data_IF_672425676566
#
_entry.id   IF_672425676566
#
_cell.length_a   1.000
_cell.length_b   1.000
_cell.length_c   1.000
_cell.angle_alpha   90.00
_cell.angle_beta   90.00
_cell.angle_gamma   90.00
#
_symmetry.space_group_name_H-M   'P 1'
#
loop_
_entity.id
_entity.type
_entity.pdbx_description
1 polymer ?
#
# COMPACT_ATOMS: atom_id res chain seq x y z
N UNK A 1 -15.90 -17.84 -7.83
CA UNK A 1 -15.02 -19.08 -7.56
C UNK A 1 -13.65 -19.14 -8.62
N UNK A 2 -12.69 -17.78 -8.54
CA UNK A 2 -11.35 -17.48 -8.61
C UNK A 2 -10.63 -18.07 -8.30
N UNK A 3 -9.55 -19.03 -9.25
CA UNK A 3 -8.00 -19.61 -8.98
C UNK A 3 -7.16 -18.49 -8.57
N UNK A 4 -6.89 -19.06 -7.20
CA UNK A 4 -5.92 -18.55 -6.53
C UNK A 4 -4.92 -18.62 -6.96
N UNK A 5 -4.04 -18.01 -8.11
CA UNK A 5 -3.08 -18.01 -8.16
C UNK A 5 -2.05 -17.85 -7.78
N UNK A 6 -1.46 -18.58 -6.64
CA UNK A 6 -0.24 -18.83 -5.70
C UNK A 6 0.97 -18.55 -6.19
N UNK A 7 0.98 -17.41 -6.31
CA UNK A 7 2.25 -16.40 -6.61
C UNK A 7 3.23 -16.55 -5.66
N UNK A 8 3.80 -17.50 -5.28
CA UNK A 8 4.74 -17.52 -4.16
C UNK A 8 6.04 -16.65 -4.47
N UNK A 9 6.52 -15.81 -3.48
CA UNK A 9 7.81 -15.21 -3.12
C UNK A 9 9.08 -16.07 -2.62
N UNK A 10 9.89 -16.63 -2.85
CA UNK A 10 11.27 -16.91 -2.25
C UNK A 10 12.08 -15.69 -1.71
N UNK A 11 12.09 -14.89 -0.26
CA UNK A 11 13.17 -14.09 -0.42
C UNK A 11 13.74 -14.42 0.47
N UNK A 12 15.10 -14.38 0.42
CA UNK A 12 16.59 -15.06 0.89
C UNK A 12 17.35 -13.48 0.85
N UNK A 13 16.73 -12.97 2.34
CA UNK A 13 18.20 -12.09 2.81
C UNK A 13 19.33 -13.16 4.02
N UNK A 14 20.44 -12.37 3.70
CA UNK A 14 21.56 -13.56 3.99
C UNK A 14 21.79 -14.07 5.36
N UNK A 15 21.05 -13.39 6.24
CA UNK A 15 20.72 -13.72 7.39
C UNK A 15 19.51 -14.29 8.13
N UNK A 16 18.46 -14.44 7.24
CA UNK A 16 17.43 -14.64 7.61
C UNK A 16 16.75 -15.82 6.99
N UNK A 17 16.25 -16.63 7.61
CA UNK A 17 15.18 -18.28 6.91
C UNK A 17 14.73 -17.72 5.84
N UNK A 18 15.05 -18.71 4.62
CA UNK A 18 14.36 -18.47 3.23
C UNK A 18 12.54 -18.43 4.01
N UNK A 19 12.27 -17.25 3.64
CA UNK A 19 10.46 -16.85 3.82
C UNK A 19 10.27 -16.81 2.67
N UNK A 20 8.52 -18.03 2.38
CA UNK A 20 7.88 -17.43 1.09
C UNK A 20 7.03 -16.60 1.50
N UNK A 21 7.05 -15.61 0.63
CA UNK A 21 5.60 -14.24 0.18
C UNK A 21 4.68 -15.22 -0.26
N UNK A 22 3.11 -15.05 0.47
CA UNK A 22 2.12 -15.65 -0.23
C UNK A 22 1.49 -14.68 -0.32
N UNK A 23 0.03 -14.08 -1.57
CA UNK A 23 -0.49 -12.78 -1.45
C UNK A 23 -2.56 -12.75 -1.10
N UNK A 24 -2.69 -12.77 -0.50
CA UNK A 24 -3.99 -13.25 0.10
C UNK A 24 -4.78 -11.63 -0.26
N UNK A 25 -5.91 -12.02 -0.87
CA UNK A 25 -7.23 -10.97 -1.27
C UNK A 25 -8.27 -10.99 0.26
N UNK A 26 -8.73 -9.64 0.97
CA UNK A 26 -9.46 -9.57 1.84
C UNK A 26 -10.17 -8.77 1.87
N UNK A 27 -11.82 -8.67 1.69
CA UNK A 27 -13.09 -7.97 1.36
C UNK A 27 -13.80 -7.24 2.24
N UNK A 28 -14.03 -6.08 2.37
CA UNK A 28 -14.47 -5.60 4.13
C UNK A 28 -15.90 -6.28 4.00
N UNK A 29 -16.99 -6.74 3.01
CA UNK A 29 -17.82 -7.79 3.15
C UNK A 29 -17.83 -9.23 3.49
N UNK A 30 -16.57 -9.54 3.03
CA UNK A 30 -16.77 -11.19 3.04
C UNK A 30 -16.07 -11.64 4.77
N UNK A 31 -15.11 -10.62 4.81
CA UNK A 31 -14.12 -11.60 6.20
C UNK A 31 -14.09 -10.16 6.75
N UNK A 32 -15.19 -9.85 7.47
CA UNK A 32 -14.90 -8.41 9.05
C UNK A 32 -13.90 -8.98 9.95
N UNK A 33 -13.56 -9.79 10.34
CA UNK A 33 -12.88 -9.65 11.29
C UNK A 33 -11.01 -9.28 10.83
N UNK A 34 -11.00 -10.39 10.07
CA UNK A 34 -9.94 -10.20 9.12
C UNK A 34 -9.47 -9.29 8.57
N UNK A 35 -10.55 -8.28 8.22
CA UNK A 35 -10.40 -6.86 7.78
C UNK A 35 -10.36 -6.13 8.65
N UNK A 36 -11.04 -6.00 9.55
CA UNK A 36 -10.26 -5.38 10.97
C UNK A 36 -9.31 -5.55 11.39
N UNK A 37 -8.85 -6.93 11.62
CA UNK A 37 -7.39 -6.77 12.07
C UNK A 37 -6.17 -6.43 10.99
N UNK A 38 -6.49 -6.48 9.81
CA UNK A 38 -5.69 -5.81 9.17
C UNK A 38 -5.52 -4.50 8.81
N UNK A 39 -7.07 -4.04 9.09
CA UNK A 39 -7.34 -2.39 9.47
C UNK A 39 -6.64 -2.07 10.49
N UNK A 40 -6.41 -2.31 11.57
CA UNK A 40 -5.98 -2.28 12.93
C UNK A 40 -4.44 -2.24 12.83
N UNK A 41 -3.61 -3.59 12.15
CA UNK A 41 -2.31 -3.57 11.97
C UNK A 41 -1.70 -2.17 11.25
N UNK A 42 -2.56 -1.76 10.07
CA UNK A 42 -1.78 -1.16 9.39
C UNK A 42 -2.31 0.86 10.22
N UNK A 43 -2.68 0.72 11.03
CA UNK A 43 -2.91 1.93 11.83
C UNK A 43 -1.92 2.24 12.53
N UNK A 44 -0.89 1.08 13.06
CA UNK A 44 -0.10 1.29 13.60
C UNK A 44 1.55 1.23 12.76
N UNK A 45 1.71 1.03 11.90
CA UNK A 45 2.62 0.81 11.25
C UNK A 45 3.52 2.03 10.18
N UNK A 46 4.58 2.43 10.37
CA UNK A 46 5.16 3.56 10.11
C UNK A 46 4.85 3.37 8.40
N UNK A 47 4.43 4.55 7.98
CA UNK A 47 4.11 4.99 6.44
C UNK A 47 5.34 6.06 5.80
N UNK A 48 6.51 6.44 6.49
CA UNK A 48 7.34 7.45 6.29
C UNK A 48 7.72 6.97 4.57
N UNK A 49 7.80 7.69 4.10
CA UNK A 49 7.59 9.31 4.10
C UNK A 49 5.92 9.87 4.09
N UNK A 50 5.22 8.97 4.15
CA UNK A 50 3.67 9.55 4.06
C UNK A 50 3.02 9.91 5.40
N UNK A 51 2.48 11.00 5.27
CA UNK A 51 1.48 10.83 7.03
C UNK A 51 0.77 9.94 7.40
N UNK A 52 0.97 9.56 8.79
CA UNK A 52 -0.20 7.85 9.19
C UNK A 52 -1.79 8.37 9.20
N UNK A 53 -1.68 6.70 8.90
CA UNK A 53 -3.60 6.74 8.46
C UNK A 53 -3.91 6.13 9.84
N UNK A 54 -5.32 7.15 9.84
CA UNK A 54 -6.19 6.91 11.24
C UNK A 54 -7.15 5.77 10.73
N UNK A 55 -7.51 4.99 11.83
CA UNK A 55 -8.65 3.62 11.35
C UNK A 55 -9.50 4.51 10.53
N UNK A 56 -10.38 5.21 10.36
CA UNK A 56 -11.19 6.11 9.81
C UNK A 56 -10.94 6.29 8.53
N UNK A 57 -9.51 6.37 8.17
CA UNK A 57 -9.06 6.80 6.98
C UNK A 57 -9.27 5.62 6.01
N UNK A 58 -8.34 4.34 6.78
CA UNK A 58 -8.14 2.95 6.34
C UNK A 58 -9.73 2.22 5.87
N UNK A 59 -10.64 2.03 6.89
CA UNK A 59 -11.78 1.80 6.44
C UNK A 59 -12.94 2.01 5.77
N UNK A 60 -12.07 3.32 4.91
CA UNK A 60 -12.90 3.62 3.58
C UNK A 60 -12.21 2.41 2.49
N UNK A 61 -11.36 1.75 2.73
CA UNK A 61 -11.10 0.16 2.09
C UNK A 61 -12.16 -0.43 2.09
N UNK A 62 -12.34 -0.70 0.73
CA UNK A 62 -13.06 -1.83 0.17
C UNK A 62 -12.41 -3.23 0.03
N UNK A 63 -11.44 -3.55 -0.12
CA UNK A 63 -10.48 -4.34 -0.59
C UNK A 63 -9.15 -3.77 0.08
N UNK A 64 -8.58 -4.98 0.53
CA UNK A 64 -7.11 -4.70 0.76
C UNK A 64 -6.14 -6.31 0.39
N UNK A 65 -5.57 -6.15 -0.53
CA UNK A 65 -4.67 -6.69 -1.30
C UNK A 65 -2.91 -7.24 -0.33
N UNK A 66 -2.83 -8.52 -0.02
CA UNK A 66 -2.14 -8.44 0.89
C UNK A 66 -0.90 -9.03 0.82
N UNK A 67 0.43 -9.12 1.23
CA UNK A 67 1.96 -9.90 1.13
C UNK A 67 1.82 -10.35 2.32
N UNK A 68 2.11 -11.60 2.30
CA UNK A 68 2.39 -12.08 4.06
C UNK A 68 3.57 -13.39 3.76
N UNK A 69 4.56 -12.99 5.08
CA UNK A 69 5.16 -13.50 4.93
C UNK A 69 5.16 -14.68 5.72
N UNK A 70 5.05 -16.59 5.30
CA UNK A 70 4.73 -17.70 5.95
C UNK A 70 6.27 -18.57 6.48
N UNK A 71 6.64 -18.70 7.23
CA UNK A 71 7.71 -20.04 7.25
C UNK A 71 7.06 -20.86 7.15
N UNK A 72 8.21 -22.02 6.72
CA UNK A 72 8.16 -23.38 6.14
C UNK A 72 6.95 -24.36 7.39
N UNK A 73 7.46 -23.87 8.45
CA UNK A 73 6.15 -25.05 9.73
C UNK A 73 4.77 -23.89 9.87
N UNK A 74 4.37 -23.26 9.45
CA UNK A 74 3.03 -23.22 9.46
C UNK A 74 2.22 -22.50 7.92
N UNK A 75 1.91 -23.04 6.90
CA UNK A 75 1.73 -22.83 5.80
C UNK A 75 0.36 -22.01 5.78
N UNK A 76 -0.61 -21.95 6.54
CA UNK A 76 -2.16 -21.39 6.43
C UNK A 76 -1.79 -19.99 7.37
N UNK A 77 -2.60 -19.51 6.38
CA UNK A 77 -2.80 -17.56 6.78
C UNK A 77 -3.62 -17.50 7.85
N UNK A 78 -3.04 -16.93 8.99
CA UNK A 78 -4.07 -16.23 10.26
C UNK A 78 -5.93 -16.38 9.90
N UNK A 79 -6.02 -15.90 8.81
CA UNK A 79 -7.12 -15.59 8.19
C UNK A 79 -8.23 -16.57 8.16
N UNK A 80 -7.20 -17.87 7.52
CA UNK A 80 -8.36 -19.41 7.46
C UNK A 80 -8.95 -19.91 8.66
N UNK A 81 -8.33 -19.45 9.89
CA UNK A 81 -9.09 -20.05 10.71
C UNK A 81 -10.35 -19.07 11.88
N UNK A 82 -11.22 -19.60 11.32
CA UNK A 82 -12.57 -18.42 11.38
C UNK A 82 -12.71 -18.65 13.14
N UNK A 83 -12.24 -19.06 14.45
CA UNK A 83 -11.82 -19.32 15.48
C UNK A 83 -11.41 -19.01 16.65
N UNK A 84 -10.85 -17.71 16.06
CA UNK A 84 -10.19 -16.69 17.18
C UNK A 84 -10.36 -15.66 17.73
N UNK A 85 -10.07 -15.24 18.88
CA UNK A 85 -9.98 -13.76 19.47
C UNK A 85 -9.49 -13.06 18.80
N UNK A 86 -9.64 -11.61 18.87
CA UNK A 86 -9.70 -10.81 17.39
C UNK A 86 -8.41 -10.15 17.97
N UNK A 87 -7.97 -10.16 19.24
CA UNK A 87 -6.32 -9.61 19.49
C UNK A 87 -5.33 -10.94 19.06
N UNK A 88 -5.65 -12.06 19.65
CA UNK A 88 -4.92 -13.17 19.26
C UNK A 88 -5.05 -13.07 17.42
N UNK A 89 -5.97 -13.10 16.63
CA UNK A 89 -6.01 -12.97 15.51
C UNK A 89 -5.44 -11.44 14.71
N UNK A 90 -5.03 -10.48 15.17
CA UNK A 90 -4.09 -8.95 15.00
C UNK A 90 -3.15 -9.09 15.42
N UNK A 91 -2.64 -10.02 16.37
CA UNK A 91 -1.11 -10.36 16.59
C UNK A 91 -0.27 -11.11 15.58
N UNK A 92 -1.33 -12.20 15.21
CA UNK A 92 -1.03 -13.26 14.21
C UNK A 92 -0.88 -12.46 12.92
N UNK A 93 -1.77 -11.81 12.23
CA UNK A 93 -1.73 -10.93 11.00
C UNK A 93 -0.46 -9.83 10.98
N UNK A 94 0.07 -9.04 12.16
CA UNK A 94 0.95 -8.01 12.58
C UNK A 94 2.82 -8.86 12.56
N UNK A 95 2.28 -10.27 12.84
CA UNK A 95 3.70 -10.69 12.64
C UNK A 95 3.78 -11.05 11.00
N UNK A 96 3.04 -11.66 10.17
CA UNK A 96 3.11 -12.18 8.80
C UNK A 96 3.02 -11.23 7.94
N UNK A 97 2.59 -10.43 7.92
CA UNK A 97 2.22 -8.67 7.21
C UNK A 97 3.39 -8.27 6.67
N UNK A 98 3.66 -8.55 5.63
CA UNK A 98 5.01 -7.74 4.88
C UNK A 98 4.78 -5.99 3.96
N UNK A 99 3.04 -6.18 3.59
CA UNK A 99 3.08 -5.35 2.96
C UNK A 99 1.26 -5.32 2.31
N UNK A 100 0.89 -4.32 1.70
CA UNK A 100 -0.73 -4.18 1.73
C UNK A 100 -0.41 -3.40 0.85
N UNK A 101 -2.10 -3.88 -0.10
CA UNK A 101 -2.03 -2.42 -0.83
C UNK A 101 -4.11 -2.44 -0.51
N UNK A 102 -4.27 -0.92 -0.40
CA UNK A 102 -6.31 -0.77 -0.15
C UNK A 102 -7.01 0.02 -0.97
N UNK A 103 -7.42 -0.79 -1.47
CA UNK A 103 -8.44 0.27 -2.85
C UNK A 103 -10.01 0.71 -2.29
N UNK A 104 -9.96 1.50 -2.80
CA UNK A 104 -11.44 1.93 -2.68
C UNK A 104 -11.93 2.14 -4.15
N UNK A 105 -13.60 1.59 -4.20
CA UNK A 105 -13.95 1.59 -5.17
C UNK A 105 -14.77 3.07 -5.74
N UNK A 106 -14.68 3.59 -6.39
CA UNK A 106 -15.21 4.96 -6.41
C UNK A 106 -16.71 4.95 -8.02
N UNK A 107 -17.60 5.20 -7.43
CA UNK A 107 -18.61 4.41 -8.73
C UNK A 107 -18.71 5.73 -9.60
N UNK A 108 -18.77 5.94 -10.65
CA UNK A 108 -19.60 6.91 -11.90
C UNK A 108 -20.32 6.82 -11.85
N UNK A 109 -21.25 8.11 -12.56
CA UNK A 109 -22.48 8.49 -12.32
C UNK A 109 -23.53 7.31 -12.85
N UNK A 110 -23.12 6.80 -13.75
CA UNK A 110 -23.68 5.59 -14.77
C UNK A 110 -23.97 4.04 -13.70
N UNK A 111 -23.13 4.30 -12.77
CA UNK A 111 -23.71 2.82 -11.53
C UNK A 111 -23.10 1.82 -11.88
N UNK A 112 -22.51 1.35 -13.19
CA UNK A 112 -22.46 -0.39 -13.58
C UNK A 112 -20.76 0.55 -13.77
N UNK A 113 -20.21 1.24 -13.55
CA UNK A 113 -18.84 1.67 -14.09
C UNK A 113 -17.71 2.36 -12.43
N UNK A 114 -16.76 2.18 -12.03
CA UNK A 114 -16.26 2.26 -10.92
C UNK A 114 -14.90 2.93 -11.66
N UNK A 115 -14.15 3.67 -10.41
CA UNK A 115 -12.69 3.96 -10.75
C UNK A 115 -12.33 3.00 -9.57
N UNK A 116 -10.81 2.52 -9.49
CA UNK A 116 -9.88 1.91 -8.61
C UNK A 116 -9.34 2.82 -7.95
N UNK A 117 -9.38 3.11 -6.71
CA UNK A 117 -8.78 4.10 -6.62
C UNK A 117 -7.38 3.36 -5.53
N UNK A 118 -6.44 3.62 -5.44
CA UNK A 118 -5.32 3.00 -4.78
C UNK A 118 -4.94 4.05 -3.34
N UNK A 119 -5.81 3.41 -2.42
CA UNK A 119 -5.59 4.05 -1.15
C UNK A 119 -4.32 4.35 -0.81
N UNK A 120 -3.93 3.32 -0.18
CA UNK A 120 -2.57 2.79 0.42
C UNK A 120 -1.82 1.90 -0.55
N UNK A 121 -0.31 2.04 0.31
CA UNK A 121 0.69 1.13 -0.57
C UNK A 121 1.60 1.40 0.26
N UNK A 122 1.69 -0.34 1.45
CA UNK A 122 2.69 -0.22 2.68
C UNK A 122 3.51 -1.55 1.89
N UNK A 123 4.74 -1.34 2.30
CA UNK A 123 5.42 -2.33 2.45
C UNK A 123 6.54 -2.32 4.03
N UNK A 124 6.69 -3.55 4.81
CA UNK A 124 7.38 -3.22 5.97
C UNK A 124 8.99 -2.85 5.44
N UNK A 125 9.98 -2.28 5.89
CA UNK A 125 11.03 -1.84 5.61
C UNK A 125 11.93 -3.12 5.30
N UNK A 126 12.18 -3.98 5.76
CA UNK A 126 12.92 -4.96 5.31
C UNK A 126 12.39 -5.80 4.65
N UNK A 127 11.72 -5.56 3.95
CA UNK A 127 10.39 -6.32 2.70
C UNK A 127 10.68 -5.41 1.58
N UNK A 128 11.45 -4.21 1.77
CA UNK A 128 11.52 -3.15 0.03
C UNK A 128 12.71 -3.73 -0.41
N UNK A 129 12.64 -3.35 -1.81
CA UNK A 129 13.43 -4.01 -3.14
C UNK A 129 13.32 -5.11 -3.24
N UNK A 130 12.81 -6.28 -2.53
CA UNK A 130 12.33 -7.64 -2.84
C UNK A 130 10.68 -7.44 -4.01
N UNK A 131 10.56 -6.14 -4.74
CA UNK A 131 9.42 -6.19 -5.47
C UNK A 131 8.10 -6.89 -4.69
N UNK A 132 7.59 -6.58 -3.50
CA UNK A 132 6.53 -7.00 -3.07
C UNK A 132 5.75 -5.91 -3.19
N UNK A 133 5.72 -4.56 -3.27
CA UNK A 133 5.25 -3.58 -3.99
C UNK A 133 4.44 -3.09 -5.24
N UNK A 134 5.49 -4.02 -5.86
CA UNK A 134 5.00 -4.26 -7.21
C UNK A 134 4.25 -5.15 -7.65
N UNK A 135 4.28 -6.45 -7.00
CA UNK A 135 3.78 -7.45 -7.36
C UNK A 135 2.42 -7.98 -6.57
N UNK A 136 2.26 -6.93 -5.43
CA UNK A 136 0.87 -6.15 -4.95
C UNK A 136 -0.16 -5.94 -5.93
N UNK A 137 0.69 -4.69 -6.98
CA UNK A 137 0.54 -3.51 -7.62
C UNK A 137 -0.23 -4.47 -9.09
N UNK A 138 0.69 -5.04 -9.11
CA UNK A 138 0.57 -6.11 -10.57
C UNK A 138 -0.92 -6.64 -10.19
N UNK A 139 -0.50 -7.81 -8.87
CA UNK A 139 -2.07 -8.38 -8.42
C UNK A 139 -3.39 -7.77 -8.77
N UNK A 140 -3.27 -6.24 -7.79
CA UNK A 140 -4.21 -5.58 -7.59
C UNK A 140 -4.51 -4.70 -9.33
N UNK A 141 -3.78 -4.61 -10.28
CA UNK A 141 -4.40 -3.85 -11.20
C UNK A 141 -5.06 -4.74 -12.60
N UNK A 142 -4.12 -6.24 -12.16
CA UNK A 142 -5.41 -7.43 -12.74
C UNK A 142 -6.62 -6.97 -12.60
N UNK A 143 -7.11 -6.56 -11.32
CA UNK A 143 -8.68 -6.43 -11.12
C UNK A 143 -9.18 -5.95 -12.96
N UNK A 144 -10.11 -6.44 -13.11
CA UNK A 144 -11.03 -5.59 -14.38
C UNK A 144 -12.39 -5.48 -13.77
N UNK A 145 -13.03 -6.03 -13.13
CA UNK A 145 -14.30 -6.16 -12.37
C UNK A 145 -14.65 -6.42 -10.93
N UNK A 146 -15.70 -5.75 -9.90
CA UNK A 146 -15.61 -5.88 -8.46
C UNK A 146 -17.18 -5.73 -8.38
N UNK A 147 -17.57 -6.67 -7.26
CA UNK A 147 -18.58 -6.62 -6.16
C UNK A 147 -19.47 -7.86 -7.57
N UNK A 148 -20.96 -7.73 -6.91
CA UNK A 148 -21.93 -8.66 -6.92
C UNK A 148 -22.74 -8.06 -7.03
N UNK A 149 -23.87 -7.87 -8.26
CA UNK A 149 -23.60 -7.79 -9.61
C UNK A 149 -22.06 -7.11 -10.20
N UNK A 150 -20.97 -7.80 -11.09
CA UNK A 150 -19.75 -7.20 -11.26
C UNK A 150 -20.00 -5.52 -12.08
N UNK A 151 -19.06 -4.46 -11.18
CA UNK A 151 -19.31 -3.21 -12.01
C UNK A 151 -17.47 -3.31 -12.86
N UNK A 152 -17.44 -2.62 -13.85
CA UNK A 152 -16.43 -2.38 -14.26
C UNK A 152 -15.28 -1.44 -14.21
N UNK A 153 -14.52 -1.60 -14.16
CA UNK A 153 -13.16 -0.75 -13.42
C UNK A 153 -12.74 -0.10 -14.48
N UNK A 154 -13.06 1.46 -15.17
CA UNK A 154 -12.64 2.03 -16.23
C UNK A 154 -11.16 2.11 -16.27
N UNK A 155 -11.13 2.87 -14.96
CA UNK A 155 -9.42 3.14 -14.84
C UNK A 155 -8.93 3.05 -13.17
N UNK A 156 -7.89 3.35 -12.74
CA UNK A 156 -6.77 2.76 -11.48
C UNK A 156 -6.54 4.46 -11.35
N UNK A 157 -6.87 4.79 -10.18
CA UNK A 157 -6.34 6.28 -9.76
C UNK A 157 -5.43 6.21 -8.55
N UNK A 158 -4.41 7.06 -8.10
CA UNK A 158 -3.88 7.32 -7.17
C UNK A 158 -3.24 8.63 -7.08
N UNK A 159 -2.95 8.71 -5.65
CA UNK A 159 -1.97 9.93 -5.22
C UNK A 159 -0.91 9.96 -4.86
N UNK A 160 0.35 10.40 -5.25
CA UNK A 160 1.83 10.40 -4.68
C UNK A 160 2.91 11.07 -4.39
N UNK A 161 3.65 11.11 -3.39
CA UNK A 161 4.39 12.31 -3.41
C UNK A 161 5.18 12.93 -4.52
N UNK A 162 5.51 13.95 -4.88
CA UNK A 162 6.50 14.75 -5.61
C UNK A 162 7.39 15.13 -5.15
N UNK A 163 8.64 15.62 -5.83
CA UNK A 163 9.94 16.48 -5.43
C UNK A 163 9.25 18.28 -6.17
N UNK A 164 9.23 18.80 -4.67
CA UNK A 164 9.20 20.04 -4.38
C UNK A 164 9.60 20.82 -3.22
N UNK A 165 9.88 22.43 -3.42
CA UNK A 165 10.32 22.71 -1.94
C UNK A 165 9.37 22.83 -0.84
N UNK A 166 7.88 22.32 -1.25
CA UNK A 166 7.16 22.28 -0.13
C UNK A 166 7.48 21.21 0.28
N UNK A 167 7.27 19.64 -0.35
CA UNK A 167 7.95 18.36 -0.05
C UNK A 167 8.98 18.58 1.03
N UNK A 168 10.55 19.01 0.36
CA UNK A 168 11.59 18.65 0.75
C UNK A 168 11.77 19.86 2.07
N UNK A 169 10.87 21.10 2.03
CA UNK A 169 10.46 21.54 3.38
C UNK A 169 9.75 20.10 4.89
N UNK A 170 8.97 19.95 4.52
CA UNK A 170 8.26 18.96 5.20
C UNK A 170 8.92 17.69 5.55
N UNK A 171 9.52 17.40 5.09
CA UNK A 171 10.69 15.62 5.15
C UNK A 171 11.83 16.62 5.97
N UNK A 172 12.32 17.62 6.22
CA UNK A 172 13.22 17.78 6.44
C UNK A 172 12.86 18.06 8.12
N UNK A 173 11.34 18.89 8.07
CA UNK A 173 10.86 18.81 9.42
C UNK A 173 10.48 17.86 10.35
N UNK A 174 9.88 17.00 9.66
CA UNK A 174 9.75 15.69 10.05
C UNK A 174 10.60 14.91 10.37
N UNK A 175 11.93 14.56 9.69
CA UNK A 175 13.31 14.28 10.10
C UNK A 175 13.82 14.89 11.59
N UNK A 176 13.58 16.15 11.46
CA UNK A 176 14.05 17.15 12.60
C UNK A 176 13.41 16.46 13.77
N UNK A 177 11.76 16.23 13.53
CA UNK A 177 10.77 16.11 14.90
C UNK A 177 11.50 14.34 15.05
N UNK A 178 11.57 14.31 14.28
CA UNK A 178 11.44 12.38 14.86
C UNK A 178 13.46 12.31 15.34
N UNK A 179 14.25 13.08 15.10
CA UNK A 179 15.29 13.04 15.74
C UNK A 179 15.35 13.88 16.88
N UNK A 180 14.38 15.05 17.13
CA UNK A 180 14.58 15.66 18.35
C UNK A 180 13.99 14.48 19.64
N UNK A 181 13.20 13.49 19.38
CA UNK A 181 12.57 12.66 20.21
C UNK A 181 13.45 11.39 20.22
N UNK A 182 14.87 11.19 19.72
CA UNK A 182 15.76 10.21 19.88
C UNK A 182 16.83 11.20 21.02
N UNK A 183 16.84 10.45 21.95
CA UNK A 183 17.65 11.70 22.89
C UNK A 183 19.50 11.35 22.51
N UNK A 184 19.65 10.82 21.19
CA UNK A 184 20.91 11.07 20.65
C UNK A 184 21.50 12.03 20.18
N UNK A 185 22.58 13.16 20.31
CA UNK A 185 23.04 14.18 19.72
C UNK A 185 23.73 13.58 18.49
N UNK A 186 22.67 13.55 17.52
CA UNK A 186 23.02 13.48 15.58
C UNK A 186 23.63 14.48 15.49
N UNK A 187 24.55 14.30 14.41
CA UNK A 187 25.36 15.40 13.83
C UNK A 187 24.13 15.50 12.26
N UNK A 188 24.31 17.30 12.13
CA UNK A 188 23.18 17.77 11.05
C UNK A 188 23.44 17.08 9.74
N UNK A 189 24.87 16.88 9.94
CA UNK A 189 25.22 15.89 8.32
C UNK A 189 24.36 14.67 8.04
N UNK A 190 23.45 13.76 9.49
CA UNK A 190 23.02 12.67 9.48
C UNK A 190 21.56 13.19 8.75
N UNK A 191 20.89 14.00 9.11
CA UNK A 191 19.97 14.63 8.89
C UNK A 191 19.54 15.00 7.29
N UNK A 192 20.79 15.63 6.91
CA UNK A 192 21.21 16.07 5.53
C UNK A 192 21.22 14.54 4.59
N UNK A 193 21.74 13.47 5.19
CA UNK A 193 21.87 12.83 4.68
C UNK A 193 20.51 11.91 4.21
N UNK A 194 19.65 11.45 5.39
CA UNK A 194 18.38 10.86 5.30
C UNK A 194 17.65 11.73 4.49
N UNK A 195 17.22 13.13 4.05
CA UNK A 195 16.54 13.86 3.77
C UNK A 195 17.00 13.68 2.06
N UNK A 196 18.08 13.80 1.79
CA UNK A 196 18.59 13.40 0.31
C UNK A 196 17.86 11.62 -0.20
N UNK A 197 18.38 10.42 0.86
CA UNK A 197 18.13 9.57 0.65
C UNK A 197 16.20 9.28 0.17
N UNK A 198 15.47 9.93 0.77
CA UNK A 198 14.21 9.70 1.11
C UNK A 198 13.70 10.60 -0.30
N UNK A 199 14.12 12.08 -0.40
CA UNK A 199 14.21 12.52 -2.00
C UNK A 199 14.38 11.56 -3.29
N UNK A 200 15.14 10.71 -3.10
CA UNK A 200 15.70 9.63 -4.10
C UNK A 200 14.47 8.67 -3.71
N UNK A 201 13.59 8.22 -3.03
CA UNK A 201 12.92 7.53 -2.56
C UNK A 201 11.41 7.99 -3.47
N UNK A 202 11.01 9.28 -3.08
CA UNK A 202 9.95 10.11 -3.54
C UNK A 202 10.03 9.92 -5.36
N UNK A 203 11.70 10.35 -5.70
CA UNK A 203 11.86 10.63 -6.77
C UNK A 203 11.49 8.92 -7.39
N UNK A 204 11.67 8.24 -7.14
CA UNK A 204 11.74 6.76 -7.66
C UNK A 204 10.46 6.50 -6.96
N UNK A 205 9.55 6.46 -6.70
CA UNK A 205 8.22 6.23 -6.56
C UNK A 205 7.06 6.81 -7.83
N UNK A 206 6.89 7.66 -8.35
CA UNK A 206 6.34 7.54 -9.93
C UNK A 206 6.52 6.53 -10.41
N UNK A 207 7.61 6.55 -10.58
CA UNK A 207 8.65 5.76 -12.18
C UNK A 207 8.24 4.57 -11.61
N UNK A 208 8.00 3.94 -10.68
CA UNK A 208 7.30 2.71 -10.69
C UNK A 208 6.08 2.74 -10.87
N UNK A 209 5.52 3.61 -10.52
CA UNK A 209 3.75 3.43 -10.80
C UNK A 209 3.73 3.42 -12.78
N UNK A 210 4.80 4.60 -13.37
CA UNK A 210 5.15 4.48 -14.65
C UNK A 210 5.09 3.38 -15.36
N UNK A 211 6.01 2.47 -15.02
CA UNK A 211 6.00 1.02 -14.95
C UNK A 211 4.81 0.38 -15.47
N UNK A 212 3.93 0.68 -14.44
CA UNK A 212 2.82 -0.21 -14.53
C UNK A 212 1.73 0.26 -14.77
N UNK A 213 2.36 1.01 -16.22
CA UNK A 213 1.32 1.93 -16.84
C UNK A 213 0.45 3.12 -16.72
N UNK A 214 1.09 3.67 -15.36
CA UNK A 214 -0.04 4.80 -15.21
C UNK A 214 1.01 6.15 -15.49
N UNK A 215 -0.30 7.36 -15.80
CA UNK A 215 0.42 8.84 -16.56
C UNK A 215 0.20 9.47 -15.37
N UNK A 216 1.07 10.61 -15.30
CA UNK A 216 0.88 12.19 -14.34
C UNK A 216 -0.68 12.67 -15.32
N UNK A 217 -1.24 12.61 -14.36
CA UNK A 217 -2.63 13.66 -14.62
C UNK A 217 -2.27 14.73 -14.19
N UNK A 218 -2.29 15.10 -13.52
CA UNK A 218 -1.79 16.66 -12.98
C UNK A 218 -0.91 16.26 -11.38
N UNK A 219 -0.10 17.87 -11.36
CA UNK A 219 0.15 18.07 -9.59
C UNK A 219 -0.67 18.33 -9.01
N UNK A 220 -0.58 17.98 -7.65
CA UNK A 220 -1.64 18.81 -6.31
C UNK A 220 -0.97 19.63 -5.32
N UNK A 221 -1.18 20.53 -5.11
CA UNK A 221 -0.54 21.23 -4.48
C UNK A 221 -0.75 21.10 -2.39
N UNK A 222 0.12 20.78 -1.61
CA UNK A 222 -0.37 20.70 -0.31
C UNK A 222 -1.19 19.33 -0.35
N UNK A 223 -1.15 18.36 -1.43
CA UNK A 223 -1.82 17.15 -1.11
C UNK A 223 -1.53 16.98 0.52
N UNK A 224 -0.84 16.40 0.90
CA UNK A 224 0.05 15.64 2.22
C UNK A 224 -0.03 16.17 3.06
N UNK A 225 -0.95 16.25 4.24
CA UNK A 225 -1.23 16.81 5.43
C UNK A 225 -1.53 17.86 5.36
N UNK A 226 -1.73 18.75 3.96
CA UNK A 226 -1.70 20.42 3.77
C UNK A 226 0.13 20.81 3.66
N UNK A 227 0.82 20.18 3.71
CA UNK A 227 2.03 20.25 3.76
C UNK A 227 3.12 20.22 2.76
N UNK A 228 2.76 18.77 1.75
CA UNK A 228 3.87 18.34 0.91
C UNK A 228 3.22 18.02 -0.05
N UNK A 229 3.43 18.71 -1.78
CA UNK A 229 3.00 18.24 -3.32
C UNK A 229 2.83 17.19 -3.20
N UNK A 230 1.97 16.29 -3.74
CA UNK A 230 1.43 15.31 -4.97
C UNK A 230 1.29 15.27 -6.09
N UNK A 231 1.32 14.25 -6.76
CA UNK A 231 0.81 14.04 -8.08
C UNK A 231 -0.51 13.12 -8.07
N UNK A 232 -1.28 13.58 -8.87
CA UNK A 232 -2.28 12.38 -9.06
C UNK A 232 -2.02 11.67 -10.81
N UNK A 233 -2.25 10.42 -10.71
CA UNK A 233 -1.65 9.43 -11.30
C UNK A 233 -2.63 8.52 -12.00
N UNK A 234 -3.15 8.63 -13.08
CA UNK A 234 -3.95 7.15 -13.92
C UNK A 234 -3.41 6.67 -14.76
N UNK A 235 -4.31 4.80 -14.75
CA UNK A 235 -4.34 4.04 -15.38
C UNK A 235 -5.05 3.33 -16.28
N UNK A 236 -5.77 3.71 -17.60
CA UNK A 236 -6.87 3.03 -18.29
C UNK A 236 -6.84 1.70 -18.38
N UNK A 237 -8.00 1.49 -17.90
CA UNK A 237 -8.32 -0.62 -17.77
C UNK A 237 -8.07 -0.83 -19.40
N UNK A 238 -6.96 -1.45 -19.98
CA UNK A 238 -7.19 -1.91 -21.25
C UNK A 238 -8.93 -2.52 -21.49
N UNK A 239 -9.50 -2.21 -23.13
CA UNK A 239 -11.04 -2.76 -23.35
C UNK A 239 -12.22 -2.22 -22.38
N UNK A 240 -11.61 -1.00 -21.49
CA UNK A 240 -12.76 -0.07 -20.66
C UNK A 240 -13.26 1.16 -21.90
N UNK A 241 -12.11 1.68 -22.72
CA UNK A 241 -12.97 2.85 -23.09
C UNK A 241 -13.37 2.31 -24.82
N UNK A 242 -14.58 2.46 -24.90
CA UNK A 242 -15.21 2.84 -26.37
C UNK A 242 -15.61 1.68 -27.46
N UNK A 243 -16.88 0.65 -27.39
CA UNK A 243 -17.12 0.61 -28.43
C UNK A 243 -17.89 1.91 -28.73
N UNK A 244 -17.39 2.48 -29.58
CA UNK A 244 -18.59 4.52 -29.96
C UNK A 244 -19.36 3.31 -31.37
#
# INVERSE_FOLDING_TARGET
>A
MGETLGSSCVVTDGSKEPCTIVFHDVEKTEIRSGYAAVTDVLCDVDYFPYPPQTHEQLEKAHLYVLACCISSSEPTFPLDSHLGEEEVMKKDVGTVLVGAVGVVWVPFSSGAMVEGYIHVVWVRPDYRRHRVAYRLLERTLAMTQVGNPPNKILRWRLHTMCTSLNTREYLSRFLHERKSSSATASDDDDVHLLLKETETLITAVPRMYERLGFCVRRNVFKYYDGKADGVEMIKVVPGAGKRR
#
